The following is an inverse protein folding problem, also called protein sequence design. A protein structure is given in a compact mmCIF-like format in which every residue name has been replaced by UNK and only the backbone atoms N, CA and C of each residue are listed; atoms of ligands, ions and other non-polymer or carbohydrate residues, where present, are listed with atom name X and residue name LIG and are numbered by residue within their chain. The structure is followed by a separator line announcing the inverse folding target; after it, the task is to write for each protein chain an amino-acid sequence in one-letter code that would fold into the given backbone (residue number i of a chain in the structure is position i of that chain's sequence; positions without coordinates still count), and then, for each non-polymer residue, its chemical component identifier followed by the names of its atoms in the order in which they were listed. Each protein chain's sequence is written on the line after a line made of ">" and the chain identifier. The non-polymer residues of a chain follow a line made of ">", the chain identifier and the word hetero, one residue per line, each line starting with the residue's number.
data_IF_789454326946
#
_entry.id   IF_789454326946
#
_cell.length_a   1.000
_cell.length_b   1.000
_cell.length_c   1.000
_cell.angle_alpha   90.00
_cell.angle_beta   90.00
_cell.angle_gamma   90.00
#
_symmetry.space_group_name_H-M   'P 1'
#
loop_
_entity.id
_entity.type
_entity.pdbx_description
1 polymer ?
#
# COMPACT_ATOMS: atom_id res chain seq x y z
N UNK A 1 28.60 -10.22 -29.43
CA UNK A 1 27.35 -10.37 -29.88
C UNK A 1 26.38 -9.08 -28.73
N UNK A 2 26.16 -9.04 -29.53
CA UNK A 2 25.04 -7.97 -28.46
C UNK A 2 23.58 -8.82 -28.45
N UNK A 3 23.64 -8.73 -27.10
CA UNK A 3 22.01 -10.27 -26.85
C UNK A 3 20.54 -9.17 -27.77
N UNK A 4 20.01 -9.96 -27.97
CA UNK A 4 18.95 -9.03 -28.29
C UNK A 4 17.83 -8.31 -27.47
N UNK A 5 18.68 -8.72 -26.16
CA UNK A 5 17.46 -7.92 -25.29
C UNK A 5 18.41 -6.46 -24.28
N UNK A 6 19.60 -6.43 -24.94
CA UNK A 6 20.51 -5.46 -25.00
C UNK A 6 19.85 -3.96 -24.89
N UNK A 7 18.95 -3.64 -26.11
CA UNK A 7 18.49 -2.88 -26.41
C UNK A 7 16.96 -2.64 -25.25
N UNK A 8 16.60 -3.72 -24.97
CA UNK A 8 15.24 -3.01 -23.98
C UNK A 8 15.67 -2.95 -22.51
N UNK A 9 16.77 -3.56 -22.30
CA UNK A 9 17.59 -3.23 -20.94
C UNK A 9 18.42 -1.85 -20.44
N UNK A 10 18.51 -1.44 -21.60
CA UNK A 10 19.31 0.15 -22.10
C UNK A 10 18.80 1.02 -22.61
N UNK A 11 17.60 0.37 -22.45
CA UNK A 11 15.92 1.74 -22.69
C UNK A 11 15.12 1.68 -21.43
N UNK A 12 15.38 0.64 -20.55
CA UNK A 12 14.88 1.30 -19.10
C UNK A 12 15.67 2.77 -18.21
N UNK A 13 14.83 3.00 -17.80
CA UNK A 13 14.97 4.73 -17.22
C UNK A 13 14.92 4.55 -15.48
N UNK A 14 15.86 4.06 -14.49
CA UNK A 14 15.61 4.19 -13.66
C UNK A 14 15.89 5.62 -12.72
N UNK A 15 14.84 5.61 -12.11
CA UNK A 15 13.42 6.57 -11.62
C UNK A 15 13.60 6.92 -10.09
N UNK A 16 15.26 6.65 -9.77
CA UNK A 16 15.98 6.93 -8.79
C UNK A 16 15.81 8.01 -7.42
N UNK A 17 15.96 8.82 -8.09
CA UNK A 17 15.57 10.82 -7.71
C UNK A 17 14.25 10.51 -7.19
N UNK A 18 13.34 10.10 -8.04
CA UNK A 18 11.81 9.97 -7.71
C UNK A 18 11.45 8.84 -6.76
N UNK A 19 12.65 7.42 -6.95
CA UNK A 19 11.77 6.97 -6.04
C UNK A 19 12.60 6.76 -4.70
N UNK A 20 13.61 7.48 -4.25
CA UNK A 20 14.48 7.97 -3.20
C UNK A 20 13.60 8.77 -2.42
N UNK A 21 12.65 9.69 -2.81
CA UNK A 21 12.36 11.14 -2.29
C UNK A 21 10.64 10.15 -2.06
N UNK A 22 10.20 8.94 -2.94
CA UNK A 22 8.26 8.53 -2.09
C UNK A 22 9.07 7.80 -0.82
N UNK A 23 10.25 7.31 -1.14
CA UNK A 23 10.68 6.36 -0.03
C UNK A 23 10.72 7.13 1.48
N UNK A 24 11.49 8.33 1.31
CA UNK A 24 11.85 9.33 2.26
C UNK A 24 10.59 9.75 2.87
N UNK A 25 9.69 10.06 1.92
CA UNK A 25 8.42 10.75 2.42
C UNK A 25 7.23 9.87 2.74
N UNK A 26 6.83 8.65 2.39
CA UNK A 26 6.10 7.36 3.07
C UNK A 26 6.52 6.33 3.39
N UNK A 27 6.40 5.98 4.43
CA UNK A 27 6.85 5.14 5.83
C UNK A 27 5.89 3.69 5.02
N UNK A 28 4.62 3.88 4.93
CA UNK A 28 3.33 3.00 4.91
C UNK A 28 2.33 3.78 4.41
N UNK A 29 1.24 2.43 3.89
CA UNK A 29 0.02 3.45 3.37
C UNK A 29 -0.70 4.38 4.39
N UNK A 30 -0.24 4.86 5.80
CA UNK A 30 -0.93 4.85 6.39
C UNK A 30 0.02 6.39 7.32
N UNK A 31 1.06 6.08 7.05
CA UNK A 31 2.10 6.78 7.10
C UNK A 31 3.17 7.83 7.06
N UNK A 32 2.97 9.05 6.90
CA UNK A 32 4.21 10.04 6.44
C UNK A 32 5.52 10.39 7.06
N UNK A 33 6.36 10.14 6.42
CA UNK A 33 7.58 10.53 7.37
C UNK A 33 7.94 11.76 8.25
N UNK A 34 7.94 11.86 9.49
CA UNK A 34 8.85 13.21 9.97
C UNK A 34 9.35 13.76 9.05
N UNK A 35 10.39 13.51 8.31
CA UNK A 35 11.56 13.49 7.32
C UNK A 35 11.08 14.56 6.33
N UNK A 36 9.99 14.33 5.97
CA UNK A 36 8.80 14.61 4.80
C UNK A 36 8.68 16.15 4.38
N UNK A 37 8.96 16.91 5.59
CA UNK A 37 8.95 18.20 5.49
C UNK A 37 9.21 18.97 6.87
N UNK A 38 10.24 19.88 6.88
CA UNK A 38 10.09 20.91 8.21
C UNK A 38 8.92 21.00 8.99
N UNK A 39 8.13 21.49 8.42
CA UNK A 39 6.90 21.62 8.57
C UNK A 39 6.52 20.79 9.25
N UNK A 40 6.03 19.73 8.98
CA UNK A 40 5.41 18.49 9.46
C UNK A 40 5.94 18.25 10.63
N UNK A 41 7.21 18.03 10.62
CA UNK A 41 7.67 17.93 11.77
C UNK A 41 7.86 18.25 13.12
N UNK A 42 7.86 19.72 12.58
CA UNK A 42 7.51 21.23 13.62
C UNK A 42 6.67 20.79 14.26
N UNK A 43 5.15 20.43 13.30
CA UNK A 43 3.75 20.59 13.74
C UNK A 43 3.59 19.17 15.00
N UNK A 44 4.31 18.37 14.67
CA UNK A 44 4.35 17.07 15.52
C UNK A 44 5.03 17.10 16.48
N UNK A 45 6.15 17.78 16.57
CA UNK A 45 6.71 17.98 17.97
C UNK A 45 6.04 19.20 18.65
N UNK A 46 5.01 20.20 17.87
CA UNK A 46 3.99 21.24 19.00
C UNK A 46 2.85 20.52 19.61
N UNK A 47 2.54 19.84 18.28
CA UNK A 47 1.30 18.26 19.18
C UNK A 47 1.59 17.54 20.60
N UNK A 48 3.09 17.11 20.43
CA UNK A 48 3.57 16.31 21.29
C UNK A 48 4.15 17.27 22.50
N UNK A 49 4.64 18.06 22.60
CA UNK A 49 4.54 19.41 23.64
C UNK A 49 3.48 19.89 24.43
N UNK A 50 2.77 20.04 23.43
CA UNK A 50 0.97 20.56 23.57
C UNK A 50 0.19 19.30 24.66
N UNK A 51 0.65 18.16 24.13
CA UNK A 51 -0.12 16.86 24.77
C UNK A 51 0.49 16.45 25.96
N UNK A 52 1.95 16.75 26.45
CA UNK A 52 2.37 16.91 27.85
C UNK A 52 2.31 17.77 28.40
N UNK A 53 1.97 18.89 28.35
CA UNK A 53 1.35 19.90 28.87
C UNK A 53 -0.15 19.92 29.46
N UNK A 54 -0.95 19.00 28.81
CA UNK A 54 -2.37 18.77 28.97
C UNK A 54 -1.67 17.34 29.93
N UNK A 55 -1.68 16.38 29.90
CA UNK A 55 -0.87 15.61 30.76
C UNK A 55 -0.67 16.14 32.12
N UNK A 56 0.64 16.82 31.77
CA UNK A 56 0.96 17.38 33.68
C UNK A 56 0.19 18.32 34.02
N UNK A 57 -0.97 19.05 33.28
CA UNK A 57 -1.69 20.05 34.34
C UNK A 57 -3.09 19.07 34.65
N UNK A 58 -3.44 17.74 33.65
CA UNK A 58 -4.26 17.25 33.95
C UNK A 58 -4.10 16.04 35.59
N UNK A 59 -3.13 15.31 35.25
CA UNK A 59 -2.45 14.86 36.03
C UNK A 59 -2.48 15.76 37.92
N UNK A 60 -1.64 17.41 37.51
CA UNK A 60 -1.85 18.18 38.80
C UNK A 60 -3.78 17.96 39.72
N UNK A 61 -4.11 18.58 38.62
CA UNK A 61 -5.55 18.26 39.02
C UNK A 61 -6.68 17.12 39.49
N UNK A 62 -5.66 16.35 39.24
CA UNK A 62 -6.13 14.55 39.42
C UNK A 62 -5.77 14.47 40.54
N UNK A 63 -4.18 14.40 41.15
CA UNK A 63 -3.71 14.22 42.38
C UNK A 63 -4.47 15.06 43.46
N UNK A 64 -4.33 16.68 42.70
CA UNK A 64 -4.92 18.22 43.88
C UNK A 64 -6.43 17.83 44.11
N UNK A 65 -6.50 19.04 43.85
CA UNK A 65 -8.03 19.56 43.90
C UNK A 65 -9.04 19.23 43.71
N UNK A 66 -9.07 18.67 42.65
CA UNK A 66 -10.24 17.82 41.96
C UNK A 66 -9.87 16.37 42.22
N UNK A 67 -9.50 15.83 43.18
CA UNK A 67 -9.26 14.47 43.97
C UNK A 67 -10.47 13.97 44.15
N UNK A 68 -11.25 14.37 45.25
CA UNK A 68 -12.24 14.25 46.10
C UNK A 68 -13.24 13.71 44.95
N UNK A 69 -13.55 15.09 43.88
CA UNK A 69 -15.22 14.88 43.15
C UNK A 69 -14.82 14.01 42.15
N UNK A 70 -13.77 13.38 41.66
CA UNK A 70 -13.46 12.32 40.77
C UNK A 70 -14.01 10.89 40.72
N UNK A 71 -15.14 10.22 39.53
CA UNK A 71 -15.21 8.89 40.19
C UNK A 71 -13.82 8.52 39.86
N UNK A 72 -13.00 8.53 39.36
CA UNK A 72 -11.69 7.33 38.80
C UNK A 72 -10.41 8.75 38.86
N UNK A 73 -9.61 8.39 39.41
CA UNK A 73 -8.21 9.29 38.86
C UNK A 73 -7.14 8.72 37.41
N UNK A 74 -8.34 8.47 36.26
CA UNK A 74 -7.68 8.71 35.44
C UNK A 74 -8.19 9.86 34.28
N UNK A 75 -7.18 9.71 33.27
CA UNK A 75 -7.05 10.79 32.08
C UNK A 75 -7.85 10.01 31.19
N UNK A 76 -9.01 10.77 30.44
CA UNK A 76 -9.85 10.30 29.58
C UNK A 76 -9.63 10.98 28.22
N UNK A 77 -9.90 10.51 27.28
CA UNK A 77 -10.63 11.27 25.91
C UNK A 77 -11.64 11.29 25.87
N UNK A 78 -12.50 12.23 24.77
CA UNK A 78 -14.19 12.13 24.81
C UNK A 78 -13.72 13.35 23.63
N UNK A 79 -14.43 12.84 22.21
CA UNK A 79 -14.59 13.55 21.31
C UNK A 79 -13.21 14.44 21.01
N UNK A 80 -12.17 13.63 20.95
CA UNK A 80 -10.86 14.46 20.64
C UNK A 80 -10.20 15.47 21.40
N UNK A 81 -11.08 15.10 22.60
CA UNK A 81 -10.46 16.16 23.97
C UNK A 81 -10.21 15.89 25.26
N UNK A 82 -8.87 15.80 25.86
CA UNK A 82 -8.64 15.91 27.23
C UNK A 82 -9.68 15.81 28.50
N UNK A 83 -10.41 15.32 28.76
CA UNK A 83 -11.27 14.95 29.93
C UNK A 83 -10.66 14.34 31.28
N UNK A 84 -11.74 14.70 32.42
CA UNK A 84 -11.81 13.81 33.66
C UNK A 84 -12.77 13.62 34.08
N UNK A 85 -13.23 12.40 34.53
CA UNK A 85 -14.10 11.75 35.16
C UNK A 85 -14.61 12.33 36.80
N UNK A 86 -15.82 13.14 36.20
CA UNK A 86 -16.18 13.61 37.97
C UNK A 86 -17.60 13.28 38.47
N UNK A 87 -17.87 12.73 39.62
CA UNK A 87 -19.16 12.60 39.87
C UNK A 87 -20.04 13.60 39.43
N UNK A 88 -21.19 13.09 39.10
CA UNK A 88 -22.19 13.77 38.89
C UNK A 88 -22.43 14.78 39.86
N UNK A 89 -22.76 14.55 40.96
CA UNK A 89 -22.65 15.59 42.24
C UNK A 89 -21.97 16.74 42.51
N UNK A 90 -20.87 16.71 42.01
CA UNK A 90 -20.11 17.70 42.07
C UNK A 90 -19.64 18.18 40.76
N UNK A 91 -20.24 18.36 40.03
CA UNK A 91 -20.51 19.16 38.63
C UNK A 91 -20.23 20.89 39.17
N UNK A 92 -20.59 21.38 40.08
CA UNK A 92 -20.01 22.65 39.96
C UNK A 92 -18.37 22.92 40.46
N UNK A 93 -18.65 21.99 41.26
CA UNK A 93 -16.61 21.82 42.14
C UNK A 93 -15.78 21.70 40.98
N UNK A 94 -15.73 21.48 39.89
CA UNK A 94 -14.40 21.50 38.87
C UNK A 94 -15.19 21.78 37.41
N UNK A 95 -14.71 23.69 37.80
CA UNK A 95 -14.97 24.51 36.55
C UNK A 95 -14.22 23.73 34.83
N UNK A 96 -15.24 23.34 34.02
CA UNK A 96 -15.26 22.95 32.59
C UNK A 96 -16.70 22.80 31.79
N UNK A 97 -16.26 22.24 30.60
CA UNK A 97 -17.01 22.22 29.86
C UNK A 97 -17.67 20.40 29.48
N UNK A 98 -18.55 20.06 29.78
CA UNK A 98 -19.00 18.34 29.61
C UNK A 98 -19.25 18.19 28.05
N UNK A 99 -18.59 17.47 27.90
CA UNK A 99 -18.32 16.60 26.84
C UNK A 99 -19.02 15.45 26.38
N UNK A 100 -19.36 14.23 27.84
CA UNK A 100 -19.85 13.10 27.98
C UNK A 100 -20.65 13.07 28.89
N UNK A 101 -21.19 11.71 29.42
CA UNK A 101 -21.46 11.22 30.52
C UNK A 101 -22.18 9.79 30.49
N UNK A 102 -21.68 9.27 31.42
CA UNK A 102 -21.77 7.69 31.28
C UNK A 102 -22.98 7.59 31.22
N UNK A 103 -23.46 6.05 30.88
CA UNK A 103 -24.45 5.65 30.69
C UNK A 103 -25.83 5.38 31.80
N UNK A 104 -25.43 5.72 32.97
CA UNK A 104 -26.31 5.83 34.17
C UNK A 104 -26.38 7.32 34.94
N UNK A 105 -25.83 8.24 33.87
CA UNK A 105 -25.77 9.66 34.34
C UNK A 105 -24.73 9.66 35.58
N UNK A 106 -24.12 9.06 36.14
CA UNK A 106 -23.10 9.10 37.84
C UNK A 106 -22.07 9.88 37.44
N UNK A 107 -21.51 9.80 36.38
CA UNK A 107 -20.19 10.40 35.99
C UNK A 107 -20.27 11.42 34.51
N UNK A 108 -19.58 12.06 35.06
CA UNK A 108 -19.46 13.24 33.91
C UNK A 108 -18.34 13.25 33.41
N UNK A 109 -18.01 13.68 32.51
CA UNK A 109 -16.44 13.78 31.28
C UNK A 109 -16.27 15.19 31.49
N UNK A 110 -15.72 16.08 32.04
CA UNK A 110 -15.52 17.33 32.19
C UNK A 110 -14.19 17.51 31.44
N UNK A 111 -13.95 18.56 30.46
CA UNK A 111 -13.06 19.01 30.09
C UNK A 111 -12.45 20.53 31.13
N UNK A 112 -11.31 20.20 31.77
CA UNK A 112 -11.09 21.47 32.88
C UNK A 112 -11.00 22.84 32.02
N UNK A 113 -11.19 24.00 32.71
CA UNK A 113 -11.02 25.24 32.29
C UNK A 113 -9.47 25.51 32.20
N UNK A 114 -8.36 24.86 32.83
CA UNK A 114 -7.43 25.15 32.98
C UNK A 114 -6.71 24.91 31.24
N UNK A 115 -7.51 23.31 30.61
CA UNK A 115 -6.80 22.35 29.52
C UNK A 115 -7.39 22.99 28.22
N UNK A 116 -8.69 23.50 28.39
CA UNK A 116 -9.85 24.01 26.68
C UNK A 116 -8.38 24.41 26.12
N UNK A 117 -7.86 25.63 26.45
CA UNK A 117 -7.21 26.52 25.44
C UNK A 117 -6.25 25.42 24.80
N UNK A 118 -5.07 24.47 25.45
CA UNK A 118 -4.45 23.35 25.27
C UNK A 118 -5.12 21.98 24.38
N UNK A 119 -6.18 21.76 24.64
CA UNK A 119 -6.56 20.77 23.33
C UNK A 119 -7.85 22.05 22.47
N UNK A 120 -7.71 23.11 22.09
CA UNK A 120 -8.39 23.58 21.18
C UNK A 120 -6.69 24.00 20.14
N UNK A 121 -5.75 24.22 20.73
CA UNK A 121 -4.40 24.03 20.09
C UNK A 121 -3.85 22.89 19.50
N UNK A 122 -4.33 21.69 20.41
CA UNK A 122 -4.02 20.45 19.35
C UNK A 122 -5.04 19.82 18.23
N UNK A 123 -5.87 20.60 18.52
CA UNK A 123 -7.04 20.58 17.37
C UNK A 123 -6.35 21.66 16.03
N UNK A 124 -6.32 22.75 16.64
CA UNK A 124 -5.54 23.34 15.36
C UNK A 124 -4.30 23.05 14.69
N UNK A 125 -3.00 22.40 15.56
CA UNK A 125 -2.26 21.82 15.18
C UNK A 125 -2.68 20.28 14.70
N UNK A 126 -3.56 19.55 14.73
CA UNK A 126 -4.03 17.99 14.22
C UNK A 126 -4.22 18.41 12.78
N UNK A 127 -5.73 19.96 12.61
CA UNK A 127 -5.26 20.53 10.92
C UNK A 127 -4.40 20.55 10.13
N UNK A 128 -3.66 21.39 10.87
CA UNK A 128 -2.51 22.11 10.42
C UNK A 128 -1.32 20.94 9.64
N UNK A 129 -1.00 19.61 10.35
CA UNK A 129 -0.69 18.83 9.92
C UNK A 129 -1.41 17.88 8.79
N UNK A 130 -2.45 17.72 9.04
CA UNK A 130 -3.41 17.18 7.86
C UNK A 130 -3.53 17.87 6.48
N UNK A 131 -3.14 19.27 6.42
CA UNK A 131 -3.23 20.34 5.47
C UNK A 131 -1.60 19.56 4.88
N UNK A 132 -0.58 19.95 5.82
CA UNK A 132 0.45 19.69 5.22
C UNK A 132 1.21 18.53 4.84
N UNK A 133 0.16 17.71 5.11
CA UNK A 133 0.27 16.15 4.39
C UNK A 133 -0.33 16.16 3.04
N UNK A 134 -1.33 16.93 2.97
CA UNK A 134 -1.90 16.67 1.74
C UNK A 134 -0.73 17.87 0.19
N UNK A 135 -0.16 18.92 1.44
CA UNK A 135 0.45 19.51 0.43
C UNK A 135 1.98 18.47 -0.03
N UNK A 136 2.80 18.00 0.82
CA UNK A 136 3.67 16.64 0.76
C UNK A 136 2.91 15.87 -0.21
N UNK A 137 2.07 15.38 -0.31
CA UNK A 137 0.98 14.19 -1.62
C UNK A 137 1.14 14.68 -2.64
N UNK A 138 0.48 15.98 -2.62
CA UNK A 138 0.69 16.61 -4.02
C UNK A 138 1.43 16.97 -4.73
N UNK A 139 2.86 17.55 -3.54
CA UNK A 139 3.71 17.66 -4.44
C UNK A 139 4.49 16.51 -4.88
N UNK A 140 4.29 15.06 -4.01
CA UNK A 140 5.18 14.17 -4.32
C UNK A 140 3.78 13.25 -6.38
N UNK A 141 2.51 13.51 -5.83
CA UNK A 141 1.97 13.15 -7.29
C UNK A 141 2.60 14.08 -8.34
N UNK A 142 2.99 15.26 -8.56
CA UNK A 142 2.95 16.30 -9.28
C UNK A 142 4.65 15.65 -9.82
N UNK A 143 5.51 15.67 -9.32
CA UNK A 143 6.63 15.17 -9.64
C UNK A 143 6.58 13.56 -10.02
N UNK A 144 5.92 12.24 -9.53
CA UNK A 144 5.23 11.03 -10.38
C UNK A 144 5.06 11.74 -11.83
N UNK A 145 3.95 12.33 -11.97
CA UNK A 145 3.61 12.76 -13.18
C UNK A 145 4.25 13.55 -13.95
N UNK A 146 5.36 14.54 -13.82
CA UNK A 146 6.66 14.87 -14.20
C UNK A 146 7.27 13.45 -15.06
N UNK A 147 7.24 12.62 -14.74
CA UNK A 147 8.19 11.31 -15.01
C UNK A 147 6.96 10.13 -15.80
N UNK A 148 5.55 10.69 -16.08
CA UNK A 148 4.88 10.15 -16.47
C UNK A 148 5.33 9.07 -17.66
N UNK A 149 5.89 9.55 -18.93
CA UNK A 149 6.15 9.00 -20.35
C UNK A 149 7.15 7.90 -19.53
N UNK A 150 8.15 8.33 -19.24
CA UNK A 150 9.50 7.24 -18.60
C UNK A 150 8.77 5.75 -18.01
N UNK A 151 7.57 6.18 -17.11
CA UNK A 151 7.23 5.14 -16.07
C UNK A 151 6.27 4.23 -17.32
N UNK A 152 5.41 4.87 -17.94
CA UNK A 152 5.06 3.96 -19.38
C UNK A 152 5.79 3.25 -20.00
N UNK A 153 6.90 3.87 -20.81
CA UNK A 153 8.12 3.24 -21.17
C UNK A 153 8.12 1.98 -20.72
N UNK A 154 9.38 2.70 -19.24
CA UNK A 154 9.55 1.70 -18.44
C UNK A 154 8.45 -0.05 -18.30
N UNK A 155 7.45 0.57 -18.22
CA UNK A 155 6.47 -0.68 -17.88
C UNK A 155 6.32 -1.32 -18.86
N UNK A 156 6.26 -1.04 -20.67
CA UNK A 156 5.91 -1.37 -21.25
C UNK A 156 7.10 -2.62 -21.57
N UNK A 157 8.60 -2.07 -21.42
CA UNK A 157 9.71 -2.57 -21.77
C UNK A 157 9.43 -4.09 -20.88
N UNK A 158 9.00 -3.80 -19.33
CA UNK A 158 8.78 -4.59 -18.40
C UNK A 158 8.53 -5.81 -18.49
N UNK A 159 7.01 -5.37 -19.19
CA UNK A 159 5.97 -6.28 -19.67
C UNK A 159 6.39 -7.47 -20.67
N UNK A 160 7.46 -6.47 -21.42
CA UNK A 160 7.76 -7.39 -22.75
C UNK A 160 8.81 -8.38 -22.56
N UNK A 161 9.17 -8.00 -21.52
CA UNK A 161 11.16 -8.88 -20.51
C UNK A 161 10.24 -10.08 -19.65
N UNK A 162 9.12 -9.98 -19.27
CA UNK A 162 8.25 -10.65 -18.05
C UNK A 162 7.87 -11.53 -19.33
N UNK A 163 7.08 -11.42 -20.51
CA UNK A 163 6.48 -12.45 -21.55
C UNK A 163 8.16 -13.16 -21.76
N UNK A 164 8.99 -12.73 -22.46
CA UNK A 164 10.18 -13.13 -22.96
C UNK A 164 10.45 -14.00 -21.93
N UNK A 165 10.94 -14.18 -20.72
CA UNK A 165 11.34 -14.88 -19.54
C UNK A 165 10.26 -16.26 -19.31
N UNK A 166 9.22 -15.48 -19.49
CA UNK A 166 8.60 -16.75 -19.11
C UNK A 166 8.15 -17.02 -19.79
N UNK A 167 8.05 -17.26 -20.90
CA UNK A 167 8.33 -18.10 -22.43
C UNK A 167 9.33 -19.15 -22.13
N UNK A 168 10.57 -18.45 -22.12
CA UNK A 168 11.91 -18.82 -21.65
C UNK A 168 12.35 -19.71 -20.37
N UNK A 169 11.67 -19.74 -19.87
CA UNK A 169 11.44 -20.56 -18.76
C UNK A 169 10.30 -21.65 -18.76
N UNK A 170 9.31 -21.70 -19.45
CA UNK A 170 8.68 -22.96 -20.12
C UNK A 170 9.11 -22.94 -21.24
N UNK A 171 9.96 -22.78 -21.81
CA UNK A 171 10.69 -23.94 -23.00
C UNK A 171 11.51 -24.88 -22.37
N UNK A 172 12.61 -23.79 -21.13
CA UNK A 172 13.42 -25.04 -20.71
C UNK A 172 12.80 -25.82 -19.79
N UNK A 173 11.44 -25.91 -18.99
CA UNK A 173 10.77 -26.74 -18.23
C UNK A 173 10.65 -28.10 -19.38
N UNK A 174 9.96 -27.61 -20.43
CA UNK A 174 9.65 -28.63 -21.31
C UNK A 174 10.67 -29.10 -21.88
N UNK A 175 12.08 -29.02 -22.00
CA UNK A 175 12.64 -29.00 -22.99
C UNK A 175 12.65 -29.08 -24.58
N UNK A 176 12.01 -27.51 -24.31
CA UNK A 176 11.79 -27.27 -26.26
C UNK A 176 12.62 -26.85 -26.91
N UNK A 177 12.62 -27.23 -28.36
CA UNK A 177 13.16 -26.09 -29.26
C UNK A 177 13.12 -25.51 -30.17
N UNK A 178 13.42 -24.73 -30.52
CA UNK A 178 12.99 -23.48 -31.25
C UNK A 178 12.29 -23.93 -32.82
N UNK A 179 10.95 -23.62 -33.13
CA UNK A 179 10.03 -24.13 -34.26
C UNK A 179 10.30 -23.35 -34.83
N UNK A 180 10.36 -24.27 -36.33
CA UNK A 180 10.78 -23.62 -37.63
C UNK A 180 9.65 -23.24 -38.57
N UNK A 181 9.01 -22.14 -38.53
CA UNK A 181 7.98 -21.68 -39.32
C UNK A 181 7.97 -21.73 -40.53
N UNK A 182 6.91 -22.48 -41.62
CA UNK A 182 7.38 -22.65 -42.91
C UNK A 182 5.16 -21.70 -43.44
N UNK A 183 5.63 -21.62 -44.64
CA UNK A 183 4.05 -20.63 -45.59
C UNK A 183 4.10 -21.79 -46.01
N UNK A 184 4.17 -23.07 -46.72
CA UNK A 184 3.47 -24.31 -46.85
C UNK A 184 2.42 -25.24 -46.17
N UNK A 185 2.04 -24.77 -45.27
CA UNK A 185 0.73 -25.50 -44.31
C UNK A 185 1.29 -26.80 -43.81
N UNK A 186 2.63 -27.23 -43.91
CA UNK A 186 3.52 -28.23 -43.28
C UNK A 186 3.62 -28.35 -42.10
N UNK A 187 3.07 -29.28 -40.64
CA UNK A 187 3.90 -29.65 -39.63
C UNK A 187 4.38 -30.80 -39.74
N UNK A 188 5.62 -30.84 -39.03
CA UNK A 188 6.99 -31.54 -38.87
C UNK A 188 7.01 -31.76 -37.51
N UNK A 189 6.83 -32.99 -36.79
CA UNK A 189 7.30 -32.79 -35.56
C UNK A 189 8.03 -34.09 -35.33
N UNK A 190 9.16 -34.00 -34.84
CA UNK A 190 10.04 -34.96 -34.41
C UNK A 190 9.72 -34.90 -32.83
N UNK A 191 9.69 -36.35 -31.85
CA UNK A 191 9.96 -36.56 -30.75
C UNK A 191 9.03 -35.69 -29.35
N UNK A 192 8.25 -35.35 -30.31
CA UNK A 192 6.73 -34.56 -29.84
C UNK A 192 6.01 -34.76 -28.86
N UNK A 193 5.97 -34.40 -27.37
CA UNK A 193 5.88 -34.73 -25.91
C UNK A 193 4.61 -33.54 -25.88
N UNK A 194 3.71 -34.51 -25.16
CA UNK A 194 2.58 -32.95 -25.19
C UNK A 194 3.09 -32.37 -23.19
N UNK A 195 2.72 -31.17 -23.51
CA UNK A 195 3.14 -30.45 -22.43
C UNK A 195 2.36 -31.01 -20.65
N UNK A 196 1.37 -31.52 -20.88
CA UNK A 196 0.33 -31.94 -19.77
C UNK A 196 0.81 -33.11 -19.20
N UNK A 197 1.80 -34.25 -20.18
CA UNK A 197 2.07 -35.48 -19.62
C UNK A 197 3.29 -35.68 -18.50
N UNK A 198 2.75 -36.05 -17.92
CA UNK A 198 3.40 -36.58 -16.94
C UNK A 198 4.96 -36.62 -17.52
N UNK A 199 6.39 -36.47 -17.11
CA UNK A 199 7.65 -36.02 -17.94
C UNK A 199 8.45 -37.44 -17.99
N UNK A 200 7.54 -38.18 -16.90
CA UNK A 200 8.17 -39.77 -16.17
C UNK A 200 7.50 -41.02 -17.51
N UNK A 201 6.43 -40.30 -18.33
CA UNK A 201 5.61 -41.57 -19.17
C UNK A 201 6.38 -40.88 -20.47
N UNK A 202 6.92 -42.41 -21.19
CA UNK A 202 7.69 -41.48 -22.38
C UNK A 202 6.32 -42.09 -23.67
N UNK A 203 5.45 -40.54 -23.98
CA UNK A 203 4.63 -40.35 -24.77
C UNK A 203 4.96 -39.92 -25.60
N UNK A 204 6.02 -40.29 -26.67
CA UNK A 204 6.83 -39.42 -27.77
C UNK A 204 6.16 -40.03 -29.43
N UNK A 205 5.33 -38.99 -29.89
CA UNK A 205 5.29 -38.99 -31.13
C UNK A 205 6.21 -38.99 -31.80
N UNK A 206 6.73 -39.93 -32.64
CA UNK A 206 8.39 -40.50 -33.18
C UNK A 206 8.49 -39.39 -34.37
N UNK A 207 7.56 -39.48 -35.30
CA UNK A 207 7.30 -38.00 -36.66
C UNK A 207 5.43 -38.23 -36.52
N UNK A 208 5.37 -36.67 -36.72
CA UNK A 208 3.77 -36.22 -37.92
C UNK A 208 4.39 -35.80 -38.77
N UNK A 209 3.93 -36.22 -39.85
CA UNK A 209 4.08 -34.97 -40.80
C UNK A 209 2.68 -35.14 -41.62
N UNK A 210 2.64 -33.80 -42.25
CA UNK A 210 0.82 -34.05 -42.73
C UNK A 210 0.44 -31.91 -43.20
N UNK A 211 -0.23 -31.99 -43.85
CA UNK A 211 -0.96 -30.59 -44.44
C UNK A 211 -1.88 -30.72 -43.28
N UNK A 212 -1.94 -28.88 -42.90
CA UNK A 212 -3.19 -28.59 -42.02
C UNK A 212 -3.76 -28.44 -42.75
N UNK A 213 -5.26 -29.76 -42.41
CA UNK A 213 -6.48 -29.52 -42.62
C UNK A 213 -7.28 -29.16 -41.98
N UNK A 214 -7.68 -27.65 -42.70
CA UNK A 214 -8.37 -26.29 -41.98
C UNK A 214 -9.76 -27.14 -41.39
N UNK A 215 -10.04 -28.33 -41.77
CA UNK A 215 -11.86 -28.71 -41.28
C UNK A 215 -11.59 -29.88 -39.70
N UNK A 216 -11.26 -29.37 -38.87
CA UNK A 216 -10.60 -30.21 -37.48
C UNK A 216 -12.04 -29.51 -36.58
N UNK A 217 -12.95 -29.45 -36.70
CA UNK A 217 -14.26 -29.35 -36.15
C UNK A 217 -15.50 -29.96 -36.18
N UNK A 218 -15.24 -31.37 -35.92
CA UNK A 218 -16.30 -32.35 -35.54
C UNK A 218 -16.75 -32.32 -34.10
N UNK A 219 -17.84 -32.02 -33.52
CA UNK A 219 -18.35 -32.33 -32.10
C UNK A 219 -17.84 -33.62 -31.40
N UNK A 220 -17.70 -34.55 -32.08
CA UNK A 220 -18.48 -36.10 -31.65
C UNK A 220 -17.00 -36.94 -31.17
N UNK A 221 -15.89 -36.94 -31.71
CA UNK A 221 -15.10 -37.85 -31.81
C UNK A 221 -13.82 -37.65 -30.35
N UNK A 222 -13.93 -38.44 -29.42
CA UNK A 222 -12.63 -38.72 -28.74
C UNK A 222 -11.38 -37.85 -29.13
N UNK A 223 -11.04 -37.52 -27.90
CA UNK A 223 -9.40 -36.54 -28.00
C UNK A 223 -8.21 -37.03 -28.67
N UNK A 224 -8.49 -36.95 -30.31
CA UNK A 224 -7.06 -37.03 -30.33
C UNK A 224 -6.50 -35.46 -30.21
N UNK A 225 -5.35 -35.78 -29.92
CA UNK A 225 -4.20 -34.38 -29.69
C UNK A 225 -4.55 -33.02 -30.20
N UNK A 226 -5.02 -32.55 -29.16
CA UNK A 226 -4.94 -30.97 -29.46
C UNK A 226 -3.85 -30.16 -29.41
N UNK A 227 -2.69 -30.43 -30.38
CA UNK A 227 -1.52 -29.36 -30.57
C UNK A 227 -1.99 -27.97 -30.35
N UNK A 228 -1.52 -27.06 -29.05
CA UNK A 228 -1.56 -26.11 -29.01
C UNK A 228 -0.28 -25.38 -29.50
N UNK A 229 -0.05 -24.67 -30.71
CA UNK A 229 0.87 -23.97 -31.07
C UNK A 229 0.74 -22.37 -30.35
#
# INVERSE_FOLDING_TARGET
>A
MTDSLDGMFAALEPLTPLSTEIRRCILSEDEISDDASSTLRQIRRSIKATNDRIHTQLSSLVAGSARNYLQDSVITMRDGRYCIPVKAEYKGQVPGMIHDQSATGSTLFIEPMAVVKLNNDIRELELKEQKEIEVILASLSQQVAAELEAIHADLSIMVQLDFIFARAALAMDMNASEPVFNTEGRIRLRQARHPLIDKKKPFLLTSVSGMILTSWLSPDQTPVVKLFL
#
